data_IF_032806905127
#
_entry.id   IF_032806905127
#
_cell.length_a   1.000
_cell.length_b   1.000
_cell.length_c   1.000
_cell.angle_alpha   90.00
_cell.angle_beta   90.00
_cell.angle_gamma   90.00
#
_symmetry.space_group_name_H-M   'P 1'
#
loop_
_entity.id
_entity.type
_entity.pdbx_description
1 polymer ?
#
# COMPACT_ATOMS: atom_id res chain seq x y z
N UNK A 1 20.47 -5.05 -6.92
CA UNK A 1 20.26 -5.06 -8.48
C UNK A 1 19.86 -3.54 -9.10
N UNK A 2 20.86 -2.82 -10.18
CA UNK A 2 20.24 -1.70 -10.73
C UNK A 2 19.42 -2.05 -11.65
N UNK A 3 17.96 -0.76 -11.46
CA UNK A 3 16.96 -0.94 -12.33
C UNK A 3 17.38 -0.03 -13.72
N UNK A 4 17.56 -0.66 -14.58
CA UNK A 4 18.13 0.07 -16.05
C UNK A 4 16.98 0.87 -16.99
N UNK A 5 15.93 -0.09 -16.94
CA UNK A 5 14.94 0.36 -17.69
C UNK A 5 13.35 0.09 -16.72
N UNK A 6 12.17 1.23 -17.09
CA UNK A 6 11.05 0.70 -17.06
C UNK A 6 10.44 1.28 -17.91
N UNK A 7 9.29 0.48 -18.76
CA UNK A 7 8.76 0.95 -19.66
C UNK A 7 6.93 0.45 -19.59
N UNK A 8 5.92 1.20 -20.26
CA UNK A 8 4.61 0.85 -20.13
C UNK A 8 4.70 0.49 -21.63
N UNK A 9 3.92 -0.47 -22.00
CA UNK A 9 3.28 -1.57 -22.98
C UNK A 9 2.05 -0.93 -22.74
N UNK A 10 1.20 -0.96 -23.75
CA UNK A 10 -0.65 -1.22 -23.90
C UNK A 10 -0.85 -2.23 -25.06
N UNK A 11 -2.10 -3.01 -23.91
CA UNK A 11 -2.26 -4.18 -24.72
C UNK A 11 -3.85 -3.53 -25.22
N UNK A 12 -3.76 -3.64 -26.27
CA UNK A 12 -5.22 -3.62 -27.06
C UNK A 12 -6.60 -4.42 -26.67
N UNK A 13 -6.10 -5.27 -25.66
CA UNK A 13 -7.07 -6.47 -25.37
C UNK A 13 -6.50 -7.27 -24.10
N UNK A 14 -6.05 -6.56 -23.86
CA UNK A 14 -6.24 -7.08 -21.86
C UNK A 14 -6.62 -8.35 -21.19
N UNK A 15 -7.78 -8.95 -21.73
CA UNK A 15 -8.12 -9.90 -21.41
C UNK A 15 -7.23 -11.20 -21.99
N UNK A 16 -6.73 -11.25 -22.77
CA UNK A 16 -6.39 -12.08 -24.16
C UNK A 16 -4.57 -12.48 -22.89
N UNK A 17 -4.28 -11.94 -22.86
CA UNK A 17 -3.02 -12.54 -21.61
C UNK A 17 -3.87 -13.64 -20.70
N UNK A 18 -4.51 -12.83 -19.73
CA UNK A 18 -5.28 -13.52 -18.80
C UNK A 18 -5.74 -14.92 -19.21
N UNK A 19 -6.63 -15.02 -20.70
CA UNK A 19 -6.79 -16.43 -20.93
C UNK A 19 -5.34 -17.70 -20.62
N UNK A 20 -4.23 -17.08 -20.75
CA UNK A 20 -3.18 -18.00 -20.73
C UNK A 20 -3.01 -18.07 -19.17
N UNK A 21 -3.60 -19.57 -18.97
CA UNK A 21 -2.86 -19.94 -17.40
C UNK A 21 -1.74 -20.25 -17.42
N UNK A 22 -1.03 -20.20 -18.59
CA UNK A 22 0.58 -21.20 -18.29
C UNK A 22 1.54 -21.13 -17.07
N UNK A 23 1.77 -21.34 -16.19
CA UNK A 23 2.72 -20.59 -15.42
C UNK A 23 4.06 -20.97 -15.70
N UNK A 24 4.30 -20.76 -17.08
CA UNK A 24 5.81 -20.13 -17.62
C UNK A 24 5.64 -19.89 -19.47
N UNK A 25 5.51 -18.37 -19.69
CA UNK A 25 5.56 -18.11 -21.15
C UNK A 25 7.21 -17.53 -21.41
N UNK A 26 7.82 -18.41 -22.50
CA UNK A 26 8.50 -17.80 -22.92
C UNK A 26 10.15 -17.22 -21.70
N UNK A 27 10.24 -18.19 -20.93
CA UNK A 27 11.35 -18.39 -19.68
C UNK A 27 10.38 -17.23 -18.92
N UNK A 28 9.36 -16.53 -19.20
CA UNK A 28 8.78 -16.10 -17.51
C UNK A 28 8.54 -16.79 -16.84
N UNK A 29 8.42 -16.94 -15.47
CA UNK A 29 7.83 -17.90 -14.82
C UNK A 29 6.77 -16.74 -13.49
N UNK A 30 5.99 -17.23 -13.61
CA UNK A 30 4.51 -16.48 -12.84
C UNK A 30 4.66 -16.64 -11.30
N UNK A 31 4.75 -15.66 -10.45
CA UNK A 31 4.68 -15.41 -9.25
C UNK A 31 3.18 -16.00 -8.75
N UNK A 32 3.89 -16.86 -7.70
CA UNK A 32 2.84 -17.75 -6.76
C UNK A 32 1.54 -16.91 -6.15
N UNK A 33 2.57 -15.96 -5.36
CA UNK A 33 2.00 -14.50 -4.70
C UNK A 33 1.13 -13.33 -5.22
N UNK A 34 1.37 -13.40 -6.45
CA UNK A 34 0.76 -12.19 -7.23
C UNK A 34 0.81 -12.91 -8.78
N UNK A 35 -0.65 -13.42 -9.21
CA UNK A 35 -0.81 -14.36 -10.50
C UNK A 35 -0.70 -12.76 -11.76
N UNK A 36 -0.44 -11.64 -11.66
CA UNK A 36 -0.19 -10.73 -12.85
C UNK A 36 1.32 -10.43 -12.61
N UNK A 37 2.66 -10.53 -12.15
CA UNK A 37 3.74 -10.48 -11.78
C UNK A 37 4.31 -11.79 -12.34
N UNK A 38 5.40 -11.95 -13.50
CA UNK A 38 6.21 -12.73 -14.16
C UNK A 38 7.57 -12.05 -14.42
N UNK A 39 8.82 -12.87 -13.87
CA UNK A 39 9.80 -13.02 -13.47
C UNK A 39 10.11 -13.99 -14.92
N UNK A 40 11.70 -13.58 -15.75
CA UNK A 40 12.72 -14.09 -16.30
C UNK A 40 14.00 -13.44 -15.88
N UNK A 41 14.71 -14.99 -15.28
CA UNK A 41 16.03 -14.62 -15.14
C UNK A 41 17.13 -15.46 -16.08
N UNK A 42 17.82 -14.71 -16.84
CA UNK A 42 19.00 -15.01 -17.56
C UNK A 42 20.54 -14.54 -16.55
N UNK A 43 21.26 -15.76 -16.06
CA UNK A 43 22.53 -15.26 -16.00
C UNK A 43 22.38 -13.90 -14.73
N UNK A 44 23.26 -12.96 -14.94
CA UNK A 44 22.69 -11.56 -14.34
C UNK A 44 21.57 -10.84 -14.59
N UNK A 45 21.35 -11.01 -15.76
CA UNK A 45 19.70 -10.28 -16.14
C UNK A 45 18.63 -10.70 -15.90
N UNK A 46 17.83 -10.05 -15.33
CA UNK A 46 16.41 -9.76 -14.69
C UNK A 46 15.69 -9.12 -15.50
N UNK A 47 14.18 -9.46 -15.64
CA UNK A 47 13.03 -8.89 -16.21
C UNK A 47 11.83 -9.35 -15.77
N UNK A 48 10.96 -8.44 -15.29
CA UNK A 48 9.84 -8.46 -14.72
C UNK A 48 8.62 -8.02 -15.72
N UNK A 49 7.70 -8.27 -16.07
CA UNK A 49 6.64 -8.21 -16.37
C UNK A 49 5.72 -8.28 -15.85
N UNK A 50 4.62 -7.11 -15.38
CA UNK A 50 3.59 -6.70 -14.34
C UNK A 50 2.28 -6.37 -15.14
N UNK A 51 1.34 -6.94 -14.82
CA UNK A 51 -0.10 -6.66 -15.52
C UNK A 51 -0.87 -6.11 -15.36
N UNK A 52 -1.79 -5.29 -15.42
CA UNK A 52 -2.62 -4.85 -14.94
C UNK A 52 -3.71 -4.39 -15.88
N UNK A 53 -4.60 -4.93 -15.86
CA UNK A 53 -5.84 -4.65 -17.13
C UNK A 53 -5.43 -4.75 -18.84
N UNK A 54 -4.86 -3.13 -19.05
CA UNK A 54 -4.43 -3.39 -20.30
C UNK A 54 -3.25 -2.51 -20.56
N UNK A 55 -2.83 -2.23 -19.40
CA UNK A 55 -0.97 -2.04 -19.51
C UNK A 55 -0.42 -3.19 -18.68
N UNK A 56 1.11 -3.06 -19.44
CA UNK A 56 1.85 -4.00 -18.87
C UNK A 56 3.35 -2.67 -18.52
N UNK A 57 3.37 -3.34 -17.43
CA UNK A 57 4.87 -2.18 -16.76
C UNK A 57 5.86 -3.45 -17.13
N UNK A 58 6.99 -3.53 -18.09
CA UNK A 58 8.02 -4.14 -18.00
C UNK A 58 8.90 -3.18 -17.70
N UNK A 59 10.25 -3.87 -16.12
CA UNK A 59 11.01 -3.60 -15.69
C UNK A 59 12.37 -4.31 -16.70
N UNK A 60 13.63 -4.13 -15.96
CA UNK A 60 14.45 -4.88 -16.78
C UNK A 60 15.99 -4.15 -16.12
N UNK A 61 16.80 -5.07 -15.77
CA UNK A 61 18.41 -4.01 -15.45
C UNK A 61 19.20 -4.48 -16.81
N UNK A 62 18.86 -5.59 -17.95
CA UNK A 62 19.28 -5.34 -19.52
C UNK A 62 18.52 -4.82 -20.43
N UNK A 63 19.47 -4.30 -20.82
CA UNK A 63 18.40 -3.56 -22.25
C UNK A 63 18.61 -4.63 -23.32
N UNK A 64 18.44 -5.34 -23.57
CA UNK A 64 19.32 -6.31 -25.07
C UNK A 64 18.19 -7.38 -24.34
N UNK A 65 17.89 -7.71 -23.38
CA UNK A 65 16.64 -8.67 -23.06
C UNK A 65 15.59 -8.08 -23.13
N UNK A 66 15.61 -6.66 -22.75
CA UNK A 66 13.84 -5.57 -22.89
C UNK A 66 13.66 -5.65 -24.26
N UNK A 67 14.94 -5.44 -24.97
CA UNK A 67 14.76 -5.45 -26.68
C UNK A 67 14.28 -6.85 -27.52
N UNK A 68 14.52 -7.69 -26.89
CA UNK A 68 14.27 -9.24 -27.32
C UNK A 68 12.41 -9.20 -27.03
N UNK A 69 12.09 -9.14 -25.44
CA UNK A 69 10.89 -9.41 -25.35
C UNK A 69 9.97 -8.10 -26.19
N UNK A 70 9.79 -7.08 -26.20
CA UNK A 70 9.04 -6.36 -26.84
C UNK A 70 8.50 -7.09 -28.09
N UNK A 71 9.42 -7.53 -29.62
CA UNK A 71 9.05 -8.17 -30.05
C UNK A 71 8.15 -9.26 -30.21
N UNK A 72 8.85 -10.00 -29.01
CA UNK A 72 8.52 -11.46 -29.10
C UNK A 72 6.89 -10.49 -28.43
N UNK A 73 6.35 -10.08 -26.95
CA UNK A 73 5.05 -9.43 -26.92
C UNK A 73 4.35 -9.00 -28.03
N UNK A 74 5.04 -8.39 -29.28
CA UNK A 74 4.22 -8.01 -30.48
C UNK A 74 3.85 -8.88 -31.45
N UNK A 75 4.79 -10.18 -31.52
CA UNK A 75 4.12 -11.16 -32.37
C UNK A 75 2.75 -12.07 -31.91
N UNK A 76 2.88 -11.78 -30.04
CA UNK A 76 1.49 -12.66 -29.56
C UNK A 76 0.61 -11.95 -29.26
N UNK A 77 0.57 -10.74 -29.40
CA UNK A 77 -0.22 -9.47 -28.58
C UNK A 77 -0.55 -8.24 -29.31
N UNK A 78 -1.58 -7.02 -29.48
CA UNK A 78 -1.66 -6.11 -30.45
C UNK A 78 -1.16 -5.35 -29.08
N UNK A 79 0.14 -4.84 -29.26
CA UNK A 79 0.64 -4.08 -28.22
C UNK A 79 1.04 -2.87 -28.47
N UNK A 80 1.20 -1.70 -28.06
CA UNK A 80 1.75 -0.41 -28.41
C UNK A 80 2.39 -0.08 -27.32
N UNK A 81 3.53 0.46 -27.79
CA UNK A 81 4.91 0.87 -27.00
C UNK A 81 4.36 2.05 -26.04
N UNK A 82 4.85 2.40 -25.15
CA UNK A 82 4.18 3.59 -24.97
C UNK A 82 5.19 4.72 -23.97
N UNK A 83 6.74 4.11 -24.27
CA UNK A 83 7.67 4.33 -24.06
C UNK A 83 8.21 4.15 -22.19
N UNK A 84 8.72 5.30 -21.86
CA UNK A 84 9.48 5.34 -20.92
C UNK A 84 8.49 5.49 -19.81
N UNK A 85 7.68 4.57 -19.05
CA UNK A 85 6.62 4.64 -17.97
C UNK A 85 7.11 5.92 -16.86
N UNK A 86 6.35 7.05 -16.97
CA UNK A 86 5.81 8.26 -16.29
C UNK A 86 4.77 8.00 -15.40
N UNK A 87 3.63 7.33 -15.60
CA UNK A 87 2.34 6.61 -15.02
C UNK A 87 2.12 5.25 -15.03
N UNK A 88 2.02 4.66 -13.46
CA UNK A 88 1.20 3.19 -13.35
C UNK A 88 0.09 3.13 -12.21
N UNK A 89 -1.32 3.09 -12.70
CA UNK A 89 -2.45 2.89 -11.90
C UNK A 89 -2.40 4.41 -11.02
N UNK A 90 -2.50 5.72 -11.88
CA UNK A 90 -2.65 6.77 -11.38
C UNK A 90 -1.47 7.09 -10.12
N UNK A 91 -0.34 6.58 -10.25
CA UNK A 91 0.61 6.99 -9.71
C UNK A 91 1.82 7.30 -10.46
N UNK A 92 2.47 8.50 -10.25
CA UNK A 92 3.32 9.42 -11.13
C UNK A 92 4.81 8.74 -10.23
N UNK A 93 5.18 8.20 -11.74
CA UNK A 93 6.51 8.12 -11.23
C UNK A 93 7.98 8.91 -11.88
N UNK A 94 8.83 9.21 -10.65
CA UNK A 94 9.82 10.29 -10.81
C UNK A 94 10.59 9.00 -11.46
N UNK A 95 11.74 9.75 -12.23
CA UNK A 95 12.96 8.91 -12.39
C UNK A 95 14.49 10.10 -12.49
N UNK A 96 15.28 10.49 -11.72
CA UNK A 96 16.47 10.77 -11.49
C UNK A 96 17.46 10.16 -11.67
N UNK A 97 17.99 9.75 -13.13
CA UNK A 97 19.20 8.59 -13.46
C UNK A 97 20.68 9.42 -12.45
N UNK A 98 20.64 10.42 -12.53
CA UNK A 98 21.89 11.19 -12.28
C UNK A 98 22.19 11.05 -10.65
N UNK A 99 21.04 11.43 -9.81
CA UNK A 99 20.42 10.76 -8.27
C UNK A 99 20.34 9.78 -8.07
N UNK A 100 20.65 8.90 -8.97
CA UNK A 100 19.98 7.21 -9.07
C UNK A 100 18.73 7.26 -8.43
N UNK A 101 17.41 7.94 -8.61
CA UNK A 101 16.36 7.88 -7.74
C UNK A 101 15.46 7.58 -8.48
N UNK A 102 14.16 6.47 -7.43
CA UNK A 102 12.79 6.49 -8.18
C UNK A 102 11.84 6.76 -7.14
N UNK A 103 11.17 8.28 -7.46
CA UNK A 103 10.21 8.93 -6.61
C UNK A 103 8.39 8.41 -7.29
N UNK A 104 7.82 7.71 -6.28
CA UNK A 104 6.60 7.59 -6.75
C UNK A 104 5.98 8.74 -5.81
N UNK A 105 4.82 9.38 -6.63
CA UNK A 105 3.51 10.31 -6.44
C UNK A 105 2.57 10.71 -6.57
N UNK A 106 1.46 10.25 -6.08
CA UNK A 106 -0.17 10.71 -6.28
C UNK A 106 -0.54 12.25 -6.11
N UNK A 107 0.15 13.20 -6.14
CA UNK A 107 -0.19 14.60 -5.59
C UNK A 107 -1.05 14.85 -6.45
N UNK A 108 -1.39 14.32 -7.72
CA UNK A 108 -2.24 15.04 -8.71
C UNK A 108 -3.35 14.88 -8.52
N UNK A 109 -3.36 13.45 -7.98
CA UNK A 109 -4.82 12.74 -7.33
C UNK A 109 -5.48 13.27 -5.78
N UNK A 110 -4.61 13.77 -4.72
CA UNK A 110 -4.12 14.54 -3.95
C UNK A 110 -5.35 15.97 -4.61
N UNK A 111 -4.90 16.34 -5.18
CA UNK A 111 -5.14 17.78 -5.81
C UNK A 111 -6.44 18.04 -6.84
N UNK A 112 -6.97 16.48 -7.65
CA UNK A 112 -8.13 16.59 -7.57
C UNK A 112 -9.45 15.93 -6.72
N UNK A 113 -9.58 15.57 -5.77
CA UNK A 113 -9.86 15.87 -4.79
C UNK A 113 -10.11 16.75 -3.69
N UNK A 114 -8.75 17.61 -3.64
CA UNK A 114 -9.20 19.36 -3.09
C UNK A 114 -9.99 19.85 -4.19
N UNK A 115 -9.56 19.70 -5.29
CA UNK A 115 -10.78 20.44 -6.38
C UNK A 115 -11.83 20.25 -6.14
N UNK A 116 -12.34 18.81 -6.40
CA UNK A 116 -13.93 18.53 -6.33
C UNK A 116 -14.73 18.62 -5.24
N UNK A 117 -13.70 18.89 -4.05
CA UNK A 117 -14.29 19.60 -2.46
C UNK A 117 -14.03 20.83 -2.27
N UNK A 118 -14.12 21.73 -2.79
CA UNK A 118 -13.42 22.87 -2.66
C UNK A 118 -12.55 23.49 -1.77
N UNK A 119 -11.53 22.66 -1.60
CA UNK A 119 -10.54 22.77 -0.60
C UNK A 119 -9.06 22.85 -1.15
N UNK A 120 -8.81 22.87 -2.20
CA UNK A 120 -7.54 22.87 -2.69
C UNK A 120 -6.83 24.78 -2.08
N UNK A 121 -7.62 25.28 -1.60
CA UNK A 121 -6.64 26.56 -1.07
C UNK A 121 -6.33 26.32 0.91
N UNK A 122 -7.16 24.74 1.41
CA UNK A 122 -6.68 24.59 2.34
C UNK A 122 -5.31 24.62 2.90
N UNK A 123 -5.26 25.28 3.99
CA UNK A 123 -3.91 25.52 4.67
C UNK A 123 -3.86 24.08 5.28
N UNK A 124 -2.56 24.02 5.23
CA UNK A 124 -1.60 22.56 5.30
C UNK A 124 -1.27 22.48 6.74
N UNK A 125 -1.93 21.54 7.70
CA UNK A 125 -1.63 21.35 8.71
C UNK A 125 -0.22 20.18 9.14
N UNK A 126 0.46 20.12 10.19
CA UNK A 126 1.20 19.05 10.30
C UNK A 126 0.40 18.06 11.14
N UNK A 127 -0.27 18.25 11.20
CA UNK A 127 -1.72 16.65 11.88
C UNK A 127 -2.61 16.45 11.28
N UNK A 128 -2.78 15.04 11.01
CA UNK A 128 -4.36 14.45 10.39
C UNK A 128 -5.28 15.11 11.50
N UNK A 129 -5.07 14.71 12.71
CA UNK A 129 -6.21 15.17 14.20
C UNK A 129 -5.21 15.78 14.97
N UNK A 130 -5.50 17.54 15.37
CA UNK A 130 -5.05 17.12 16.72
C UNK A 130 -5.37 16.60 18.03
N UNK A 131 -4.49 16.21 18.97
CA UNK A 131 -4.95 15.77 20.53
C UNK A 131 -5.38 17.25 21.03
N UNK A 132 -6.50 16.52 22.09
CA UNK A 132 -6.94 17.82 22.77
C UNK A 132 -8.12 18.98 22.66
N UNK A 133 -8.77 18.56 21.27
CA UNK A 133 -9.70 19.57 20.65
C UNK A 133 -10.90 19.14 21.11
N UNK A 134 -11.50 19.73 21.86
CA UNK A 134 -12.48 19.68 22.54
C UNK A 134 -13.53 20.63 21.41
N UNK A 135 -14.40 20.16 20.69
CA UNK A 135 -15.51 20.82 19.80
C UNK A 135 -16.53 21.07 20.82
N UNK A 136 -17.38 22.07 21.03
CA UNK A 136 -18.35 22.70 21.66
C UNK A 136 -19.29 23.11 20.31
N UNK A 137 -20.82 22.88 21.34
CA UNK A 137 -21.81 23.09 20.25
C UNK A 137 -22.08 24.62 19.62
N UNK A 138 -21.11 25.53 20.30
CA UNK A 138 -20.75 27.13 19.91
C UNK A 138 -20.35 27.39 18.90
N UNK A 139 -19.34 26.56 18.62
CA UNK A 139 -18.57 26.62 17.48
C UNK A 139 -18.87 26.09 16.31
N UNK A 140 -20.22 25.30 16.26
CA UNK A 140 -21.59 25.46 14.62
C UNK A 140 -21.46 26.61 14.13
N UNK A 141 -21.59 26.50 13.23
CA UNK A 141 -22.31 27.75 11.92
C UNK A 141 -23.80 28.14 12.96
N UNK A 142 -23.20 29.55 13.13
CA UNK A 142 -24.65 30.47 13.24
C UNK A 142 -25.35 31.13 12.47
N UNK A 143 -24.51 31.88 11.39
CA UNK A 143 -25.18 32.24 10.70
C UNK A 143 -25.68 31.36 9.26
N UNK A 144 -26.86 31.94 8.43
CA UNK A 144 -27.24 31.21 7.27
C UNK A 144 -26.16 30.93 6.34
N UNK A 145 -25.32 32.10 6.30
CA UNK A 145 -24.28 31.84 5.21
C UNK A 145 -23.68 31.29 5.50
N UNK A 146 -23.18 30.44 6.76
CA UNK A 146 -22.08 29.88 7.07
C UNK A 146 -22.73 28.58 7.14
N UNK A 147 -23.46 28.28 7.41
CA UNK A 147 -24.65 27.12 7.00
C UNK A 147 -24.66 26.66 6.06
N UNK A 148 -25.45 27.35 4.79
CA UNK A 148 -25.19 27.02 3.44
C UNK A 148 -23.70 27.09 3.04
N UNK A 149 -22.50 27.89 3.38
CA UNK A 149 -20.98 27.54 2.95
C UNK A 149 -20.73 26.07 3.32
N UNK A 150 -20.75 25.63 4.76
CA UNK A 150 -20.62 24.37 5.19
C UNK A 150 -21.25 22.84 4.40
N UNK A 151 -22.73 23.40 3.84
CA UNK A 151 -23.96 22.39 3.29
C UNK A 151 -22.91 22.15 1.85
N UNK A 152 -22.09 23.33 1.15
CA UNK A 152 -21.62 23.03 -0.23
C UNK A 152 -20.04 22.11 0.08
N UNK A 153 -19.69 21.69 1.27
CA UNK A 153 -18.19 21.65 1.35
C UNK A 153 -18.50 20.41 1.89
N UNK A 154 -19.00 18.98 1.69
CA UNK A 154 -18.94 17.97 2.35
C UNK A 154 -17.54 16.96 2.46
N UNK A 155 -17.21 17.93 4.16
CA UNK A 155 -16.32 17.58 4.55
C UNK A 155 -15.72 15.73 4.94
N UNK A 156 -16.77 15.82 5.50
CA UNK A 156 -16.44 14.54 5.79
C UNK A 156 -16.65 13.24 4.59
N UNK A 157 -17.05 13.52 3.43
CA UNK A 157 -16.71 13.29 2.45
C UNK A 157 -15.16 13.22 1.57
N UNK A 158 -14.81 14.29 1.72
CA UNK A 158 -13.67 14.72 1.35
C UNK A 158 -12.17 13.93 2.32
N UNK A 159 -12.44 14.10 3.60
CA UNK A 159 -11.69 12.95 4.31
C UNK A 159 -12.02 11.43 4.38
N UNK A 160 -13.14 11.19 3.89
CA UNK A 160 -13.01 9.57 3.40
C UNK A 160 -12.74 9.11 2.11
N UNK A 161 -12.71 10.30 0.56
CA UNK A 161 -11.98 9.99 -0.09
C UNK A 161 -10.23 10.14 -0.03
N UNK A 162 -9.69 10.87 0.70
CA UNK A 162 -8.68 10.61 1.06
C UNK A 162 -7.76 9.35 1.87
N UNK A 163 -8.84 9.09 2.76
CA UNK A 163 -8.17 7.88 3.64
C UNK A 163 -8.49 6.78 2.82
N UNK A 164 -9.49 6.52 1.98
CA UNK A 164 -10.11 4.97 1.27
C UNK A 164 -8.65 5.33 0.27
N UNK A 165 -7.96 6.16 0.18
CA UNK A 165 -6.58 6.10 -0.98
C UNK A 165 -5.53 5.96 -0.27
N UNK A 166 -5.26 6.22 1.27
CA UNK A 166 -4.36 5.91 2.21
C UNK A 166 -4.67 4.51 2.39
N UNK A 167 -5.57 4.31 2.66
CA UNK A 167 -5.53 1.93 2.62
C UNK A 167 -5.18 1.49 1.52
N UNK A 168 -4.70 0.57 1.17
CA UNK A 168 -4.04 -0.24 0.22
C UNK A 168 -5.85 -0.68 -0.97
N UNK A 169 -5.87 -0.48 -2.08
CA UNK A 169 -6.99 -0.47 -2.91
C UNK A 169 -7.37 -1.91 -2.83
N UNK A 170 -7.62 -2.86 -2.44
CA UNK A 170 -8.55 -3.59 -2.47
C UNK A 170 -9.02 -4.50 -1.07
N UNK A 171 -10.54 -4.22 -0.86
CA UNK A 171 -11.63 -5.53 -0.95
C UNK A 171 -13.01 -4.87 -0.59
N UNK A 172 -13.72 -4.46 -1.49
CA UNK A 172 -14.76 -4.02 -1.19
C UNK A 172 -15.47 -3.28 -0.17
N UNK A 173 -16.35 -2.47 -1.13
CA UNK A 173 -17.12 -1.32 0.42
C UNK A 173 -17.43 -2.03 1.45
N UNK A 174 -17.91 -3.24 1.44
CA UNK A 174 -18.63 -4.69 2.43
C UNK A 174 -17.08 -4.38 3.36
N UNK A 175 -15.83 -4.58 3.08
CA UNK A 175 -14.96 -4.16 4.42
C UNK A 175 -15.10 -2.88 5.23
N UNK A 176 -15.30 -1.70 4.16
CA UNK A 176 -15.16 -0.93 5.58
C UNK A 176 -16.57 -0.36 6.15
N UNK A 177 -17.53 -1.19 5.19
CA UNK A 177 -19.02 -0.47 6.30
C UNK A 177 -18.65 -1.85 7.58
N UNK A 178 -18.13 -3.06 7.47
CA UNK A 178 -18.08 -4.54 8.63
C UNK A 178 -17.02 -3.70 9.47
N UNK A 179 -15.88 -2.81 8.99
CA UNK A 179 -14.81 -2.10 10.14
C UNK A 179 -15.72 -1.17 10.62
N UNK A 180 -16.42 -0.38 10.51
CA UNK A 180 -17.26 0.23 11.07
C UNK A 180 -18.25 0.09 12.53
N UNK A 181 -18.71 -1.15 11.74
CA UNK A 181 -19.48 -1.94 12.98
C UNK A 181 -19.11 -2.74 13.90
N UNK A 182 -18.48 -2.54 14.88
CA UNK A 182 -17.58 -2.86 16.38
C UNK A 182 -16.92 -3.75 16.39
N UNK A 183 -16.27 -4.26 15.38
CA UNK A 183 -14.97 -4.78 15.77
C UNK A 183 -13.44 -3.81 15.02
N UNK A 184 -13.53 -3.26 14.89
CA UNK A 184 -12.34 -2.18 13.74
C UNK A 184 -10.70 -2.55 14.28
N UNK A 185 -10.15 -2.17 15.72
CA UNK A 185 -9.18 -2.34 15.98
C UNK A 185 -7.99 -3.86 15.93
N UNK A 186 -9.14 -4.74 16.25
CA UNK A 186 -8.52 -6.20 15.83
C UNK A 186 -8.32 -6.79 14.64
N UNK A 187 -9.32 -6.59 13.54
CA UNK A 187 -9.51 -6.93 12.38
C UNK A 187 -8.26 -5.88 11.88
N UNK A 188 -8.10 -4.80 12.15
CA UNK A 188 -6.66 -3.86 11.73
C UNK A 188 -5.01 -4.58 11.72
N UNK A 189 -4.69 -5.30 13.03
CA UNK A 189 -4.00 -5.40 13.11
C UNK A 189 -3.78 -7.23 12.79
N UNK A 190 -4.89 -8.25 12.43
CA UNK A 190 -4.92 -9.01 11.76
C UNK A 190 -4.49 -8.93 10.02
N UNK A 191 -5.08 -7.77 9.54
CA UNK A 191 -4.71 -7.56 8.17
C UNK A 191 -3.24 -7.48 8.19
N UNK A 192 -2.60 -6.39 8.72
CA UNK A 192 -1.46 -6.09 8.79
C UNK A 192 -0.61 -7.18 9.07
N UNK A 193 -0.52 -7.94 9.51
CA UNK A 193 -0.12 -9.35 9.81
C UNK A 193 -0.18 -10.05 8.57
N UNK A 194 -1.25 -10.36 8.32
CA UNK A 194 -1.48 -11.38 6.74
C UNK A 194 -0.71 -10.63 5.60
N UNK A 195 -0.63 -9.08 5.20
CA UNK A 195 -0.15 -8.55 4.63
C UNK A 195 1.28 -8.28 4.51
N UNK A 196 2.11 -8.49 5.81
CA UNK A 196 3.11 -8.05 6.06
C UNK A 196 4.01 -9.66 5.54
N UNK A 197 3.09 -10.96 5.63
CA UNK A 197 3.49 -12.17 5.36
C UNK A 197 3.44 -12.23 4.19
N UNK A 198 2.29 -12.05 3.64
CA UNK A 198 2.21 -11.94 1.80
C UNK A 198 3.47 -10.84 1.46
N UNK A 199 3.61 -9.95 1.91
CA UNK A 199 4.63 -9.07 1.22
C UNK A 199 6.23 -9.81 1.58
N UNK A 200 6.26 -10.32 2.38
CA UNK A 200 7.51 -11.03 2.71
C UNK A 200 7.52 -11.99 1.72
N UNK A 201 6.87 -13.23 1.24
CA UNK A 201 6.90 -13.80 0.45
C UNK A 201 6.60 -13.27 -0.65
N UNK A 202 5.83 -12.36 -0.86
CA UNK A 202 6.11 -12.16 -2.20
C UNK A 202 7.38 -11.24 -2.68
N UNK A 203 8.14 -10.62 -2.23
CA UNK A 203 9.43 -9.71 -2.11
C UNK A 203 10.48 -10.95 -2.06
N UNK A 204 10.38 -11.96 -1.74
CA UNK A 204 11.22 -13.34 -1.42
C UNK A 204 11.04 -14.32 -2.97
N UNK A 205 9.59 -14.43 -3.50
CA UNK A 205 9.52 -15.07 -4.84
C UNK A 205 9.94 -14.00 -6.21
N UNK A 206 10.28 -12.31 -5.36
CA UNK A 206 10.42 -11.50 -6.52
C UNK A 206 11.99 -11.97 -6.89
N UNK A 207 13.10 -12.48 -5.89
CA UNK A 207 14.15 -12.60 -6.05
C UNK A 207 15.25 -11.71 -6.23
N UNK A 208 14.81 -9.80 -5.48
CA UNK A 208 15.75 -8.88 -5.61
C UNK A 208 16.23 -8.72 -4.46
N UNK A 209 15.55 -9.34 -3.39
CA UNK A 209 16.16 -9.24 -2.02
C UNK A 209 17.23 -10.70 -1.43
N UNK A 210 18.03 -10.36 -1.14
CA UNK A 210 18.69 -11.86 -0.50
C UNK A 210 18.11 -12.36 0.63
N UNK A 211 17.13 -13.73 0.17
CA UNK A 211 16.24 -14.57 1.27
C UNK A 211 16.27 -13.94 2.49
N UNK A 212 14.84 -13.45 2.56
CA UNK A 212 14.36 -12.77 4.10
C UNK A 212 14.54 -13.92 4.58
N UNK A 213 14.85 -14.86 5.07
CA UNK A 213 15.12 -16.34 5.80
C UNK A 213 14.19 -15.84 7.72
N UNK A 214 14.30 -14.91 7.95
CA UNK A 214 13.95 -14.53 9.55
C UNK A 214 12.31 -13.84 9.44
N UNK A 215 11.84 -14.28 10.47
CA UNK A 215 10.47 -14.51 10.70
C UNK A 215 10.48 -12.34 10.79
N UNK A 216 8.82 -12.36 10.44
CA UNK A 216 8.48 -10.97 10.38
C UNK A 216 8.10 -10.83 11.49
N UNK A 217 8.62 -9.43 12.32
CA UNK A 217 8.81 -9.24 13.55
C UNK A 217 7.56 -7.49 13.55
N UNK A 218 6.56 -8.51 14.43
CA UNK A 218 5.54 -7.79 14.45
C UNK A 218 5.36 -6.88 15.62
N UNK A 219 5.35 -5.29 15.80
CA UNK A 219 5.84 -4.32 17.01
C UNK A 219 4.02 -4.24 17.88
N UNK A 220 3.91 -5.19 19.32
CA UNK A 220 2.79 -4.42 19.56
C UNK A 220 2.56 -3.46 20.95
N UNK A 221 1.46 -2.98 20.81
CA UNK A 221 1.92 -1.57 22.40
C UNK A 221 0.63 -2.63 23.40
N UNK A 222 0.40 -3.62 22.78
CA UNK A 222 -1.10 -4.19 23.76
C UNK A 222 -0.31 -5.52 24.23
N UNK A 223 -0.38 -6.09 25.60
CA UNK A 223 0.10 -7.48 26.40
C UNK A 223 -1.02 -8.86 26.20
N UNK A 224 -1.54 -7.72 26.41
CA UNK A 224 -3.60 -8.68 26.23
C UNK A 224 -3.63 -8.94 24.80
N UNK A 225 -3.08 -8.97 23.72
CA UNK A 225 -3.06 -8.94 22.42
C UNK A 225 -2.03 -10.04 21.62
N UNK A 226 -1.10 -10.15 22.75
CA UNK A 226 0.62 -10.86 22.58
C UNK A 226 0.07 -12.20 22.84
N UNK A 227 -0.75 -11.85 24.14
CA UNK A 227 -0.85 -13.08 25.14
C UNK A 227 -1.71 -14.10 24.46
N UNK A 228 -3.05 -13.63 24.12
CA UNK A 228 -3.63 -14.06 23.25
C UNK A 228 -3.48 -14.97 21.69
N UNK A 229 -2.16 -14.57 21.44
CA UNK A 229 -1.93 -14.63 19.68
C UNK A 229 -1.18 -15.99 20.23
N UNK A 230 -0.23 -15.93 21.39
CA UNK A 230 0.40 -16.83 21.80
C UNK A 230 -0.51 -18.39 22.70
N UNK A 231 -1.43 -17.66 22.88
CA UNK A 231 -2.20 -18.62 23.90
C UNK A 231 -3.99 -18.83 23.51
N UNK A 232 -4.19 -19.61 23.67
CA UNK A 232 -5.84 -19.51 23.83
C UNK A 232 -6.71 -20.00 24.68
N UNK A 233 -6.68 -17.76 25.21
CA UNK A 233 -7.88 -17.47 26.52
C UNK A 233 -9.14 -17.88 26.22
N UNK A 234 -10.14 -18.58 26.58
CA UNK A 234 -11.48 -18.99 25.94
C UNK A 234 -12.06 -17.29 26.17
N UNK A 235 -12.44 -16.79 25.30
CA UNK A 235 -13.57 -15.87 25.15
C UNK A 235 -14.87 -16.58 24.60
N UNK A 236 -16.25 -16.31 25.27
CA UNK A 236 -17.35 -17.27 24.73
C UNK A 236 -17.84 -16.22 23.80
N UNK A 237 -17.21 -14.91 23.14
CA UNK A 237 -17.94 -14.27 21.80
C UNK A 237 -17.14 -14.11 20.94
N UNK A 238 -18.11 -14.36 19.74
CA UNK A 238 -17.41 -13.79 18.15
C UNK A 238 -16.90 -15.79 17.48
N UNK A 239 -17.48 -16.64 16.90
CA UNK A 239 -16.88 -17.40 15.94
C UNK A 239 -16.22 -16.76 14.80
N UNK A 240 -16.22 -16.12 14.44
CA UNK A 240 -15.71 -15.06 13.70
C UNK A 240 -14.55 -14.65 13.53
N UNK A 241 -14.16 -14.69 14.75
CA UNK A 241 -12.58 -14.15 15.58
C UNK A 241 -11.84 -15.48 15.44
N UNK A 242 -12.54 -16.11 16.25
CA UNK A 242 -11.38 -17.63 16.25
C UNK A 242 -10.60 -18.05 15.31
N UNK A 243 -11.55 -18.14 14.12
CA UNK A 243 -10.58 -18.72 12.83
C UNK A 243 -9.61 -17.45 12.49
N UNK A 244 -9.67 -16.49 12.50
CA UNK A 244 -8.69 -15.46 12.37
C UNK A 244 -7.47 -15.87 13.02
N UNK A 245 -8.10 -15.67 14.50
CA UNK A 245 -6.66 -16.20 15.47
C UNK A 245 -5.82 -17.57 15.45
N UNK A 246 -6.69 -18.55 14.82
CA UNK A 246 -6.02 -19.52 14.53
C UNK A 246 -5.00 -19.70 13.39
N UNK A 247 -5.46 -19.21 12.27
CA UNK A 247 -3.98 -18.48 11.90
C UNK A 247 -3.22 -18.01 11.75
N UNK A 248 -3.43 -16.54 12.46
CA UNK A 248 -2.26 -15.92 13.59
C UNK A 248 -1.02 -17.52 14.07
N UNK A 249 -1.92 -17.64 15.19
CA UNK A 249 -1.16 -18.68 16.02
C UNK A 249 -0.51 -19.81 15.18
N UNK A 250 -1.00 -19.98 13.54
CA UNK A 250 -0.65 -21.41 12.78
C UNK A 250 0.99 -20.28 12.58
N UNK A 251 0.57 -19.10 12.34
CA UNK A 251 2.30 -18.35 11.63
C UNK A 251 3.14 -18.47 12.34
N UNK A 252 2.41 -18.12 14.06
CA UNK A 252 3.78 -18.04 14.90
C UNK A 252 4.00 -19.39 15.18
N UNK A 253 3.35 -20.29 15.19
CA UNK A 253 3.53 -21.63 15.71
C UNK A 253 4.82 -21.96 14.44
N UNK A 254 4.87 -21.76 13.27
CA UNK A 254 5.37 -22.45 12.50
C UNK A 254 6.87 -21.11 12.41
N UNK A 255 6.56 -20.32 12.53
CA UNK A 255 7.81 -19.33 13.25
C UNK A 255 8.05 -18.43 11.64
N UNK A 256 7.00 -17.88 11.24
CA UNK A 256 6.61 -17.30 9.88
C UNK A 256 6.64 -15.76 10.52
N UNK A 257 6.18 -15.45 11.79
CA UNK A 257 5.40 -14.26 12.59
C UNK A 257 6.54 -14.43 13.95
N UNK A 258 6.93 -13.20 14.33
CA UNK A 258 7.21 -13.35 15.70
C UNK A 258 6.83 -11.49 16.28
N UNK A 259 6.29 -11.70 17.36
CA UNK A 259 5.40 -10.89 17.92
C UNK A 259 6.33 -10.12 19.00
N UNK A 260 6.50 -8.94 19.26
CA UNK A 260 7.45 -8.31 19.93
C UNK A 260 6.43 -7.24 20.74
N UNK A 261 7.04 -6.78 21.52
CA UNK A 261 6.40 -5.65 22.80
C UNK A 261 7.20 -4.40 22.42
N UNK A 262 6.58 -3.40 21.96
CA UNK A 262 6.97 -2.27 21.58
C UNK A 262 6.44 -0.90 22.46
N UNK A 263 6.86 -0.06 23.44
CA UNK A 263 6.13 0.72 24.26
C UNK A 263 5.23 2.03 23.09
N UNK A 264 3.74 2.18 23.76
CA UNK A 264 2.89 3.01 22.94
C UNK A 264 4.05 4.70 22.87
N UNK A 265 4.80 4.96 23.27
CA UNK A 265 5.81 6.05 22.98
C UNK A 265 6.54 5.94 21.58
N UNK A 266 6.76 4.13 21.65
CA UNK A 266 7.58 4.20 20.63
C UNK A 266 7.52 3.59 19.44
N UNK A 267 5.97 3.36 19.28
CA UNK A 267 5.00 2.70 18.11
C UNK A 267 5.44 3.79 17.37
N UNK A 268 5.90 3.41 15.82
CA UNK A 268 5.92 4.49 15.05
C UNK A 268 4.65 4.21 13.92
N UNK A 269 3.98 3.40 14.54
CA UNK A 269 2.58 3.06 14.00
C UNK A 269 1.13 3.70 14.58
N UNK A 270 1.38 4.45 15.52
CA UNK A 270 0.12 5.61 16.47
C UNK A 270 -0.49 6.21 15.84
N UNK A 271 0.52 7.37 14.85
CA UNK A 271 0.25 8.37 13.93
C UNK A 271 -0.85 7.99 13.21
N UNK A 272 -0.13 7.14 12.52
CA UNK A 272 -1.77 6.59 11.80
C UNK A 272 -2.94 6.33 12.56
N UNK A 273 -3.19 5.94 13.77
CA UNK A 273 -4.20 5.64 13.99
C UNK A 273 -4.72 6.17 15.26
N UNK A 274 -4.13 6.94 16.10
CA UNK A 274 -4.32 7.81 16.86
C UNK A 274 -4.10 9.45 17.00
N UNK A 275 -4.89 9.81 17.64
CA UNK A 275 -4.47 11.57 18.02
C UNK A 275 -3.41 11.74 18.74
N UNK A 276 -2.46 12.47 18.33
CA UNK A 276 -1.27 13.16 19.39
C UNK A 276 -0.89 13.91 19.24
N UNK A 277 0.26 14.48 20.22
CA UNK A 277 0.71 15.95 20.06
C UNK A 277 1.63 16.28 19.07
N UNK A 278 1.88 17.53 18.72
CA UNK A 278 2.72 17.90 17.36
C UNK A 278 4.14 17.32 17.46
N UNK A 279 4.77 17.42 19.20
CA UNK A 279 6.07 16.83 19.04
C UNK A 279 6.16 14.86 19.17
N UNK A 280 5.11 14.77 20.07
CA UNK A 280 5.14 13.18 19.63
C UNK A 280 5.08 12.41 18.26
N UNK A 281 4.37 13.06 17.31
CA UNK A 281 3.99 13.20 15.68
C UNK A 281 5.22 13.19 15.02
N UNK A 282 6.29 14.69 15.50
CA UNK A 282 7.49 14.87 14.48
C UNK A 282 8.67 13.82 15.07
N UNK A 283 8.76 13.21 16.01
CA UNK A 283 9.41 12.32 16.65
C UNK A 283 9.12 11.04 15.43
N UNK A 284 7.60 10.71 16.00
CA UNK A 284 7.23 9.34 14.97
C UNK A 284 7.82 9.23 13.30
N UNK A 285 7.24 10.93 12.90
CA UNK A 285 7.42 10.88 11.50
C UNK A 285 9.22 10.99 11.51
N UNK A 286 10.42 11.39 11.55
CA UNK A 286 11.40 11.05 12.02
C UNK A 286 11.83 9.64 12.16
N UNK A 287 11.52 8.82 13.00
CA UNK A 287 11.68 7.46 13.17
C UNK A 287 11.15 6.48 12.26
N UNK A 288 10.37 7.10 11.22
CA UNK A 288 9.57 6.91 10.24
C UNK A 288 10.62 6.78 9.09
N UNK A 289 11.63 7.66 8.96
CA UNK A 289 12.29 8.19 7.87
C UNK A 289 11.42 9.48 7.26
N UNK A 290 10.13 10.16 8.01
CA UNK A 290 9.57 10.72 6.40
C UNK A 290 10.24 12.01 6.34
N UNK A 291 10.78 12.88 5.08
CA UNK A 291 11.96 14.09 5.17
C UNK A 291 10.64 14.93 4.52
N UNK A 292 10.82 16.08 4.78
CA UNK A 292 10.11 17.16 3.72
C UNK A 292 10.20 17.00 2.23
N UNK A 293 9.31 17.48 1.45
CA UNK A 293 9.57 16.76 0.10
C UNK A 293 10.34 17.90 -0.78
N UNK A 294 10.25 19.38 0.07
CA UNK A 294 11.85 20.22 -0.11
C UNK A 294 13.44 19.61 -0.48
N UNK A 295 13.32 18.69 0.67
CA UNK A 295 14.51 17.68 0.40
C UNK A 295 15.03 17.33 -0.76
N UNK A 296 13.79 16.97 -1.69
CA UNK A 296 14.34 16.18 -2.38
C UNK A 296 14.15 16.78 -4.35
N UNK A 297 13.31 17.87 -4.16
CA UNK A 297 13.56 18.88 -5.13
C UNK A 297 14.27 19.88 -5.15
#
# INVERSE_FOLDING_TARGET
MAVTCIQTLYLGYGKQWLSNRSTSVNDFIKNEYDPYVYKKISGSSVAYLVLYVNDILLIGNDVKMLGDIKPWLSTQFSIKNMGKASYILGIKIYRDRSRRMLGLTQSPNIEKILKRFKMENSKRGFLSMRHGIKLYKKQSPKADEELRRMLDIPYGLAVGSIYTKQATTEDSTTKAEYIAVNEAVWMKNYIQELEAVWMKNYIQKLGVVPSIAEPVVIFYDNNGAIAQAKEPRSHHRSKHILRRYHLLREMVSKGEVRMDRVSSAENTADPLTKPMSQIAHAQHLDKMGLRSMGDWL
#
